data_IF_523367501588
#
_entry.id   IF_523367501588
#
_cell.length_a   1.000
_cell.length_b   1.000
_cell.length_c   1.000
_cell.angle_alpha   90.00
_cell.angle_beta   90.00
_cell.angle_gamma   90.00
#
_symmetry.space_group_name_H-M   'P 1'
#
loop_
_entity.id
_entity.type
_entity.pdbx_description
1 polymer ?
#
# COMPACT_ATOMS: atom_id res chain seq x y z
N UNK A 1 -30.99 -5.74 25.24
CA UNK A 1 -29.98 -4.63 25.21
C UNK A 1 -29.82 -4.84 23.39
N UNK A 2 -30.08 -4.35 22.84
CA UNK A 2 -28.88 -4.20 21.58
C UNK A 2 -27.89 -3.73 21.33
N UNK A 3 -26.67 -4.95 21.83
CA UNK A 3 -25.40 -4.16 21.12
C UNK A 3 -25.25 -3.78 19.94
N UNK A 4 -24.94 -2.56 19.74
CA UNK A 4 -24.48 -1.85 18.72
C UNK A 4 -23.65 -2.88 17.20
N UNK A 5 -23.31 -2.86 16.48
CA UNK A 5 -22.59 -3.90 15.51
C UNK A 5 -21.50 -3.48 15.93
N UNK A 6 -20.73 -4.95 15.90
CA UNK A 6 -18.95 -4.98 16.46
C UNK A 6 -18.24 -4.58 15.66
N UNK A 7 -17.04 -3.64 16.60
CA UNK A 7 -16.15 -2.85 15.43
C UNK A 7 -15.21 -3.64 14.83
N UNK A 8 -14.76 -3.36 13.83
CA UNK A 8 -13.26 -3.51 13.21
C UNK A 8 -12.52 -4.37 13.88
N UNK A 9 -12.04 -3.77 14.69
CA UNK A 9 -11.18 -3.94 16.07
C UNK A 9 -11.28 -6.02 16.81
N UNK A 10 -12.94 -5.53 16.97
CA UNK A 10 -13.53 -7.31 16.83
C UNK A 10 -13.29 -8.12 16.04
N UNK A 11 -13.19 -7.77 14.98
CA UNK A 11 -13.52 -8.48 13.98
C UNK A 11 -12.06 -9.26 13.22
N UNK A 12 -10.83 -8.12 13.45
CA UNK A 12 -9.80 -7.94 12.75
C UNK A 12 -8.80 -8.81 13.81
N UNK A 13 -8.85 -8.84 15.09
CA UNK A 13 -8.08 -9.27 16.28
C UNK A 13 -9.03 -10.21 17.02
N UNK A 14 -9.32 -11.31 16.39
CA UNK A 14 -10.29 -12.45 16.97
C UNK A 14 -9.36 -13.57 17.17
N UNK A 15 -9.69 -13.79 18.47
CA UNK A 15 -9.29 -14.92 19.28
C UNK A 15 -9.45 -16.40 18.90
N UNK A 16 -10.51 -16.43 18.01
CA UNK A 16 -10.83 -17.96 17.49
C UNK A 16 -11.04 -17.83 16.00
N UNK A 17 -11.07 -18.31 14.90
CA UNK A 17 -11.42 -18.59 13.63
C UNK A 17 -11.85 -19.84 13.25
N UNK A 18 -13.19 -19.72 12.57
CA UNK A 18 -13.75 -21.13 11.84
C UNK A 18 -13.93 -20.56 10.80
N UNK A 19 -13.08 -22.00 10.08
CA UNK A 19 -13.19 -21.80 8.40
C UNK A 19 -14.51 -23.27 8.00
N UNK A 20 -15.58 -22.16 7.33
CA UNK A 20 -16.33 -22.80 6.65
C UNK A 20 -16.22 -23.15 4.97
N UNK A 21 -16.70 -24.77 4.52
CA UNK A 21 -15.59 -25.22 3.41
C UNK A 21 -14.44 -25.30 3.78
N UNK A 22 -14.01 -26.01 4.66
CA UNK A 22 -12.31 -26.29 4.69
C UNK A 22 -12.18 -27.50 3.81
N UNK A 23 -11.42 -27.82 3.31
CA UNK A 23 -11.06 -28.72 2.31
C UNK A 23 -9.67 -29.74 2.32
N UNK A 24 -9.89 -30.40 1.90
CA UNK A 24 -8.26 -31.50 1.50
C UNK A 24 -8.00 -31.12 0.33
N UNK A 25 -8.66 -30.66 -0.47
CA UNK A 25 -8.19 -30.52 -2.07
C UNK A 25 -6.88 -28.64 -2.07
N UNK A 26 -6.22 -28.92 -2.60
CA UNK A 26 -5.30 -27.89 -2.40
C UNK A 26 -5.37 -26.83 -2.91
N UNK A 27 -6.04 -26.80 -3.71
CA UNK A 27 -6.89 -25.62 -4.72
C UNK A 27 -7.91 -25.09 -4.31
N UNK A 28 -8.90 -25.43 -3.41
CA UNK A 28 -9.85 -24.81 -2.78
C UNK A 28 -9.91 -23.68 -2.21
N UNK A 29 -10.38 -22.96 -2.03
CA UNK A 29 -9.96 -21.45 -1.15
C UNK A 29 -10.04 -21.95 0.80
N UNK A 30 -11.19 -22.53 0.84
CA UNK A 30 -10.79 -23.26 2.43
C UNK A 30 -9.61 -24.37 2.66
N UNK A 31 -9.10 -24.75 1.71
CA UNK A 31 -7.71 -25.07 1.88
C UNK A 31 -6.74 -24.30 2.06
N UNK A 32 -6.61 -22.87 1.25
CA UNK A 32 -5.47 -22.20 1.24
C UNK A 32 -5.90 -21.79 2.45
N UNK A 33 -7.03 -21.00 2.86
CA UNK A 33 -7.01 -19.87 4.15
C UNK A 33 -6.54 -21.14 5.86
N UNK A 34 -7.31 -22.29 5.25
CA UNK A 34 -6.64 -22.92 6.86
C UNK A 34 -5.33 -22.80 6.52
N UNK A 35 -4.56 -23.56 5.25
CA UNK A 35 -2.93 -23.81 5.80
C UNK A 35 -2.51 -22.43 5.35
N UNK A 36 -2.80 -21.18 5.57
CA UNK A 36 -2.07 -19.81 5.73
C UNK A 36 -2.29 -19.63 6.74
N UNK A 37 -3.47 -20.05 7.40
CA UNK A 37 -3.48 -18.85 9.38
C UNK A 37 -2.94 -20.29 9.94
N UNK A 38 -2.47 -21.71 9.65
CA UNK A 38 -1.63 -22.41 10.25
C UNK A 38 -0.27 -21.72 10.06
N UNK A 39 0.17 -21.70 8.63
CA UNK A 39 1.55 -21.81 8.47
C UNK A 39 1.54 -20.14 9.06
N UNK A 40 1.14 -19.05 9.14
CA UNK A 40 1.42 -17.84 9.78
C UNK A 40 1.09 -17.85 11.36
N UNK A 41 0.96 -19.05 11.97
CA UNK A 41 1.02 -19.07 13.30
C UNK A 41 0.30 -18.70 13.88
N UNK A 42 -1.09 -18.42 13.67
CA UNK A 42 -2.36 -17.64 14.36
C UNK A 42 -2.15 -18.14 15.60
N UNK A 43 -2.38 -17.23 16.44
CA UNK A 43 -2.11 -17.77 17.87
C UNK A 43 -3.61 -18.41 18.53
N UNK A 44 -4.61 -18.24 18.25
CA UNK A 44 -5.73 -18.32 18.50
C UNK A 44 -6.39 -20.11 18.03
N UNK A 45 -7.36 -20.48 18.10
CA UNK A 45 -8.25 -21.54 18.14
C UNK A 45 -8.80 -21.33 16.56
N UNK A 46 -8.21 -22.54 15.77
CA UNK A 46 -8.96 -22.63 14.49
C UNK A 46 -9.86 -23.80 14.42
N UNK A 47 -10.83 -23.46 13.57
CA UNK A 47 -11.75 -24.64 13.49
C UNK A 47 -12.66 -25.15 12.19
N UNK A 48 -11.80 -26.29 11.62
CA UNK A 48 -12.05 -26.56 10.49
C UNK A 48 -13.86 -26.72 10.56
N UNK A 49 -14.73 -26.45 9.22
CA UNK A 49 -15.76 -26.79 9.28
C UNK A 49 -16.30 -27.58 8.05
N UNK A 50 -16.16 -29.03 7.75
CA UNK A 50 -16.30 -30.09 6.50
C UNK A 50 -17.53 -31.30 7.16
N UNK A 51 -18.67 -31.29 6.61
CA UNK A 51 -19.43 -32.48 6.84
C UNK A 51 -18.68 -33.59 6.08
N UNK A 52 -18.24 -33.45 5.02
CA UNK A 52 -17.84 -34.97 4.23
C UNK A 52 -16.47 -35.57 4.78
N UNK A 53 -15.53 -34.77 5.34
CA UNK A 53 -14.29 -35.26 5.53
C UNK A 53 -13.87 -35.18 6.73
N UNK A 54 -12.94 -36.39 7.54
CA UNK A 54 -12.74 -35.89 9.23
C UNK A 54 -11.63 -35.16 9.03
N UNK A 55 -11.08 -34.53 8.38
CA UNK A 55 -9.35 -34.24 8.77
C UNK A 55 -9.24 -32.91 7.82
N UNK A 56 -8.48 -32.27 8.08
CA UNK A 56 -7.85 -31.37 6.99
C UNK A 56 -6.42 -30.75 7.55
N UNK A 57 -5.64 -30.88 6.43
CA UNK A 57 -4.04 -30.43 7.36
C UNK A 57 -3.68 -31.30 8.06
N UNK A 58 -4.39 -32.46 8.61
CA UNK A 58 -4.04 -33.47 10.13
C UNK A 58 -4.80 -32.76 11.23
N UNK A 59 -5.71 -31.59 11.09
CA UNK A 59 -6.61 -31.04 11.82
C UNK A 59 -8.08 -31.58 11.84
N UNK A 60 -8.65 -32.29 13.15
CA UNK A 60 -10.23 -32.53 12.70
C UNK A 60 -11.04 -31.52 12.42
N UNK A 61 -12.22 -32.20 11.59
CA UNK A 61 -13.25 -30.96 11.10
C UNK A 61 -14.37 -31.04 12.04
N UNK A 62 -15.20 -30.16 12.04
CA UNK A 62 -16.42 -30.23 12.68
C UNK A 62 -17.15 -30.15 11.70
N UNK A 63 -18.36 -31.03 11.73
CA UNK A 63 -19.47 -31.23 10.22
C UNK A 63 -20.64 -30.12 10.26
N UNK A 64 -20.42 -28.98 11.57
CA UNK A 64 -21.48 -28.18 11.22
C UNK A 64 -20.24 -27.03 12.34
N UNK A 65 -20.63 -25.71 12.33
CA UNK A 65 -20.18 -24.62 13.42
C UNK A 65 -20.81 -24.95 14.10
N UNK A 66 -22.31 -25.41 14.80
CA UNK A 66 -22.79 -26.21 15.64
C UNK A 66 -22.27 -26.88 16.92
N UNK A 67 -21.42 -27.47 16.15
CA UNK A 67 -20.54 -28.70 16.60
C UNK A 67 -19.48 -28.03 17.63
N UNK A 68 -19.28 -26.69 16.80
CA UNK A 68 -17.70 -26.00 17.98
C UNK A 68 -18.20 -25.92 19.10
N UNK A 69 -17.18 -26.38 20.35
CA UNK A 69 -17.68 -26.31 21.83
C UNK A 69 -17.65 -24.77 22.78
N UNK A 70 -17.06 -23.99 21.35
CA UNK A 70 -16.46 -22.76 22.16
C UNK A 70 -17.17 -21.44 21.55
N UNK A 71 -16.83 -20.44 21.84
CA UNK A 71 -17.67 -18.75 21.04
C UNK A 71 -16.37 -19.03 19.60
N UNK A 72 -16.59 -18.42 18.71
CA UNK A 72 -16.31 -18.19 17.66
C UNK A 72 -16.48 -16.88 17.08
N UNK A 73 -14.79 -15.78 16.78
CA UNK A 73 -14.84 -14.76 16.84
C UNK A 73 -15.42 -14.11 15.37
N UNK A 74 -14.40 -15.28 14.03
CA UNK A 74 -14.37 -14.47 13.11
C UNK A 74 -14.39 -15.90 12.16
N UNK A 75 -15.45 -15.91 11.22
CA UNK A 75 -15.82 -17.19 10.39
C UNK A 75 -15.47 -16.94 8.59
N UNK A 76 -14.68 -17.89 8.25
CA UNK A 76 -14.07 -17.28 6.80
C UNK A 76 -15.24 -18.58 6.10
N UNK A 77 -15.88 -18.05 4.81
CA UNK A 77 -17.46 -18.72 4.26
C UNK A 77 -16.55 -18.67 2.92
N UNK A 78 -16.13 -20.24 2.85
CA UNK A 78 -15.26 -20.68 1.35
C UNK A 78 -16.27 -22.09 0.71
N UNK A 79 -17.46 -21.74 1.02
CA UNK A 79 -18.53 -23.03 0.63
C UNK A 79 -19.05 -22.97 -0.83
N UNK A 80 -19.69 -23.56 -1.26
CA UNK A 80 -20.36 -22.75 -2.61
C UNK A 80 -21.39 -21.93 -2.70
N UNK A 81 -21.87 -21.67 -3.49
CA UNK A 81 -23.30 -20.12 -3.39
C UNK A 81 -23.93 -20.32 -2.59
N UNK A 82 -24.81 -21.72 -3.43
CA UNK A 82 -26.03 -22.16 -3.00
C UNK A 82 -25.73 -22.11 -1.26
N UNK A 83 -24.51 -22.58 -0.49
CA UNK A 83 -24.78 -23.02 0.44
C UNK A 83 -23.79 -21.36 1.39
N UNK A 84 -23.73 -20.56 1.31
CA UNK A 84 -23.79 -19.26 1.76
C UNK A 84 -24.84 -18.95 2.74
N UNK A 85 -25.94 -18.67 2.54
CA UNK A 85 -27.29 -18.51 3.38
C UNK A 85 -26.77 -19.12 4.15
N UNK A 86 -27.13 -20.50 4.33
CA UNK A 86 -27.16 -21.70 5.36
C UNK A 86 -25.59 -21.16 6.26
N UNK A 87 -24.49 -21.17 5.91
CA UNK A 87 -23.25 -20.84 6.89
C UNK A 87 -23.41 -19.28 7.33
N UNK A 88 -24.33 -18.63 7.01
CA UNK A 88 -24.33 -17.33 7.55
C UNK A 88 -25.50 -17.39 8.60
N UNK A 89 -26.60 -18.28 8.70
CA UNK A 89 -27.41 -18.65 9.68
C UNK A 89 -26.61 -19.42 10.87
N UNK A 90 -25.90 -20.63 10.52
CA UNK A 90 -25.16 -21.13 11.32
C UNK A 90 -23.88 -19.80 12.19
N UNK A 91 -23.44 -19.54 11.87
CA UNK A 91 -22.46 -17.91 12.23
C UNK A 91 -23.56 -17.28 12.97
N UNK A 92 -24.50 -16.31 12.71
CA UNK A 92 -25.65 -15.96 13.30
C UNK A 92 -25.84 -16.64 14.64
N UNK A 93 -26.05 -18.19 14.88
CA UNK A 93 -26.77 -18.86 15.48
C UNK A 93 -25.66 -18.99 16.85
N UNK A 94 -24.71 -19.09 16.13
CA UNK A 94 -23.11 -19.61 16.89
C UNK A 94 -22.59 -18.28 17.71
N UNK A 95 -23.47 -17.34 17.52
CA UNK A 95 -22.52 -15.52 18.11
C UNK A 95 -21.69 -15.38 17.09
N UNK A 96 -21.05 -15.29 16.30
CA UNK A 96 -20.12 -14.69 15.44
C UNK A 96 -19.82 -13.05 15.37
N UNK A 97 -18.95 -12.39 15.48
CA UNK A 97 -18.88 -11.24 15.24
C UNK A 97 -18.39 -10.72 13.77
N UNK A 98 -17.85 -11.40 13.03
CA UNK A 98 -17.69 -11.18 11.88
C UNK A 98 -17.35 -12.41 11.03
N UNK A 99 -18.12 -12.28 9.59
CA UNK A 99 -17.59 -13.28 8.54
C UNK A 99 -16.52 -12.32 7.18
N UNK A 100 -16.09 -13.74 6.52
CA UNK A 100 -15.60 -12.87 5.47
C UNK A 100 -16.00 -13.68 4.65
N UNK A 101 -16.39 -13.41 3.27
CA UNK A 101 -17.60 -14.21 2.51
C UNK A 101 -16.27 -14.17 1.11
N UNK A 102 -15.53 -14.98 1.05
CA UNK A 102 -14.83 -15.69 -0.33
C UNK A 102 -15.86 -15.48 -1.31
N UNK A 103 -16.56 -16.31 -1.37
CA UNK A 103 -17.51 -16.96 -2.24
C UNK A 103 -18.07 -15.90 -3.30
N UNK A 104 -18.22 -15.91 -4.57
CA UNK A 104 -18.34 -15.14 -5.77
C UNK A 104 -19.71 -15.56 -5.75
N UNK A 105 -21.23 -14.88 -6.40
CA UNK A 105 -21.81 -14.99 -7.16
C UNK A 105 -23.22 -13.94 -6.49
N UNK A 106 -23.03 -12.79 -6.26
CA UNK A 106 -23.83 -12.07 -5.44
C UNK A 106 -24.02 -10.82 -6.24
N UNK A 107 -23.74 -9.53 -5.96
CA UNK A 107 -23.98 -8.30 -6.88
C UNK A 107 -23.31 -8.21 -7.91
N UNK A 108 -22.48 -8.81 -8.12
CA UNK A 108 -21.67 -8.58 -9.49
C UNK A 108 -22.21 -9.78 -10.52
N UNK A 109 -23.12 -10.55 -10.36
CA UNK A 109 -24.38 -11.51 -11.39
C UNK A 109 -24.90 -10.98 -11.55
N UNK A 110 -25.27 -9.41 -11.21
CA UNK A 110 -26.54 -8.36 -11.07
C UNK A 110 -27.75 -8.58 -10.48
N UNK A 111 -28.88 -8.07 -10.58
CA UNK A 111 -30.26 -7.91 -9.73
C UNK A 111 -30.60 -8.79 -8.90
N UNK A 112 -30.71 -10.07 -9.04
CA UNK A 112 -31.14 -11.02 -8.02
C UNK A 112 -29.97 -11.06 -7.30
N UNK A 113 -28.59 -11.06 -7.70
CA UNK A 113 -27.25 -11.75 -7.05
C UNK A 113 -27.45 -10.72 -5.45
N UNK A 114 -27.45 -9.29 -6.11
CA UNK A 114 -27.30 -7.80 -5.59
C UNK A 114 -28.77 -8.03 -3.84
N UNK A 115 -29.66 -8.20 -4.13
CA UNK A 115 -30.81 -8.39 -3.82
C UNK A 115 -30.41 -9.61 -2.44
N UNK A 116 -30.22 -11.02 -2.92
CA UNK A 116 -29.65 -11.65 -2.11
C UNK A 116 -28.19 -11.07 -0.70
N UNK A 117 -27.51 -10.52 -1.74
CA UNK A 117 -26.32 -10.25 -0.76
C UNK A 117 -27.17 -9.14 0.29
N UNK A 118 -27.89 -7.95 -0.50
CA UNK A 118 -28.30 -6.98 0.30
C UNK A 118 -28.82 -7.88 1.83
N UNK A 119 -29.95 -8.58 1.54
CA UNK A 119 -30.81 -9.30 2.44
C UNK A 119 -29.57 -10.16 3.59
N UNK A 120 -28.48 -10.89 3.09
CA UNK A 120 -27.84 -11.84 3.72
C UNK A 120 -27.06 -10.72 4.83
N UNK A 121 -26.58 -9.25 4.42
CA UNK A 121 -25.77 -8.31 4.88
C UNK A 121 -26.85 -7.92 6.39
N UNK A 122 -28.05 -7.34 5.81
CA UNK A 122 -29.26 -6.66 6.94
C UNK A 122 -29.32 -8.07 8.21
N UNK A 123 -29.52 -8.96 7.98
CA UNK A 123 -29.81 -10.46 8.72
C UNK A 123 -28.79 -10.41 9.65
N UNK A 124 -27.02 -10.27 9.08
CA UNK A 124 -25.52 -9.74 9.51
C UNK A 124 -25.90 -9.00 10.59
N UNK A 125 -26.08 -7.90 10.37
CA UNK A 125 -26.38 -6.59 10.89
C UNK A 125 -27.45 -6.40 11.54
N UNK A 126 -28.44 -7.03 11.90
CA UNK A 126 -29.49 -7.16 12.77
C UNK A 126 -29.05 -8.00 14.22
N UNK A 127 -28.00 -8.94 14.00
CA UNK A 127 -27.92 -9.76 14.96
C UNK A 127 -26.11 -9.13 15.17
N UNK A 128 -25.77 -7.75 14.85
CA UNK A 128 -24.42 -7.49 15.44
C UNK A 128 -23.36 -7.42 14.57
N UNK A 129 -23.14 -8.57 13.65
CA UNK A 129 -22.25 -9.16 13.19
C UNK A 129 -22.00 -8.18 11.83
N UNK A 130 -20.64 -8.44 11.42
CA UNK A 130 -20.10 -7.69 10.51
C UNK A 130 -20.24 -8.41 9.12
N UNK A 131 -19.52 -7.86 7.90
CA UNK A 131 -19.48 -9.10 6.38
C UNK A 131 -18.60 -8.22 5.97
N UNK A 132 -17.24 -8.97 5.68
CA UNK A 132 -16.35 -8.93 4.78
C UNK A 132 -16.47 -8.88 3.47
N UNK A 133 -16.37 -8.61 2.59
CA UNK A 133 -16.97 -8.85 0.99
C UNK A 133 -18.42 -8.79 0.64
N UNK A 134 -18.99 -9.84 0.09
CA UNK A 134 -18.67 -11.16 -0.68
C UNK A 134 -17.52 -11.02 -1.84
N UNK A 135 -17.28 -11.87 -2.33
CA UNK A 135 -16.36 -12.32 -3.45
C UNK A 135 -15.41 -11.33 -3.42
N UNK A 136 -14.35 -11.97 -2.16
CA UNK A 136 -13.16 -11.07 -1.73
C UNK A 136 -12.36 -12.43 -1.73
N UNK A 137 -10.87 -11.75 -1.54
CA UNK A 137 -9.57 -12.53 -1.46
C UNK A 137 -9.34 -12.75 -0.15
N UNK A 138 -10.07 -12.46 0.81
CA UNK A 138 -9.40 -12.51 2.50
C UNK A 138 -8.92 -11.29 2.75
N UNK A 139 -8.26 -11.79 3.91
CA UNK A 139 -7.32 -10.87 5.15
C UNK A 139 -6.13 -10.92 5.18
N UNK A 140 -5.15 -10.35 5.55
CA UNK A 140 -3.91 -10.31 6.64
C UNK A 140 -3.57 -9.05 7.49
N UNK A 141 -3.93 -9.51 8.53
CA UNK A 141 -3.41 -8.84 9.75
C UNK A 141 -2.40 -8.93 10.80
N UNK A 142 -1.00 -8.52 10.41
CA UNK A 142 0.38 -8.64 11.46
C UNK A 142 -0.02 -8.73 12.86
N UNK A 143 -0.20 -7.74 13.20
CA UNK A 143 -0.70 -7.29 14.78
C UNK A 143 -1.53 -8.80 15.24
N UNK A 144 -2.35 -9.37 14.25
CA UNK A 144 -2.94 -10.40 14.96
C UNK A 144 -2.73 -12.25 14.40
N UNK A 145 -1.55 -11.62 13.67
CA UNK A 145 -0.85 -13.03 12.95
C UNK A 145 -2.18 -13.74 12.29
N UNK A 146 -3.28 -12.96 11.93
CA UNK A 146 -4.29 -13.29 11.12
C UNK A 146 -3.97 -13.19 9.54
N UNK A 147 -3.38 -14.63 9.09
CA UNK A 147 -3.57 -14.73 7.13
C UNK A 147 -4.50 -15.48 6.87
N UNK A 148 -5.31 -15.15 5.95
CA UNK A 148 -6.37 -15.88 5.25
C UNK A 148 -6.30 -15.06 3.78
N UNK A 149 -5.18 -14.68 3.48
CA UNK A 149 -5.33 -14.67 1.88
C UNK A 149 -4.89 -15.59 0.88
N UNK A 150 -5.33 -16.20 -0.16
CA UNK A 150 -5.41 -16.82 -1.25
C UNK A 150 -3.80 -16.31 -1.52
N UNK A 151 -2.73 -16.32 -1.01
CA UNK A 151 -1.33 -16.49 -1.53
C UNK A 151 -0.53 -17.15 -0.37
N UNK A 152 0.30 -17.76 -1.07
CA UNK A 152 1.51 -18.68 -0.83
C UNK A 152 3.29 -17.90 -0.52
N UNK A 153 3.11 -16.69 -0.83
CA UNK A 153 4.58 -15.87 -0.31
C UNK A 153 4.51 -15.20 0.53
N UNK A 154 5.77 -15.36 1.32
CA UNK A 154 5.69 -14.63 2.79
C UNK A 154 5.34 -13.18 2.52
N UNK A 155 4.59 -12.60 3.71
CA UNK A 155 4.73 -10.83 3.28
C UNK A 155 5.74 -10.47 4.41
N UNK A 156 6.42 -9.46 3.16
CA UNK A 156 7.66 -8.76 3.99
C UNK A 156 6.72 -7.80 5.44
N UNK A 157 7.43 -7.29 6.37
CA UNK A 157 7.08 -6.60 7.31
C UNK A 157 7.13 -5.00 6.89
N UNK A 158 5.86 -4.69 6.44
CA UNK A 158 5.99 -3.37 6.31
C UNK A 158 5.27 -1.87 6.72
N UNK A 159 5.08 -0.84 6.79
CA UNK A 159 4.09 0.45 6.93
C UNK A 159 3.31 0.30 6.35
N UNK A 160 2.84 -0.06 5.71
CA UNK A 160 1.25 0.19 4.70
C UNK A 160 0.17 -0.88 4.74
N UNK A 161 -0.81 -0.38 5.16
CA UNK A 161 -2.31 -0.55 5.30
C UNK A 161 -2.77 -0.68 3.47
N UNK A 162 -3.45 -1.72 3.41
CA UNK A 162 -3.84 -2.01 1.86
C UNK A 162 -5.30 -2.23 2.52
N UNK A 163 -6.10 -1.88 1.40
CA UNK A 163 -7.29 -2.20 1.00
C UNK A 163 -7.77 -2.23 -0.37
N UNK A 164 -8.62 -3.34 -0.70
CA UNK A 164 -9.05 -3.38 -1.95
C UNK A 164 -10.01 -4.37 -2.52
N UNK A 165 -10.79 -3.33 -3.16
CA UNK A 165 -12.11 -3.84 -4.14
C UNK A 165 -11.69 -4.99 -4.90
N UNK A 166 -10.60 -5.17 -5.58
CA UNK A 166 -10.45 -6.11 -6.92
C UNK A 166 -9.60 -7.20 -6.06
N UNK A 167 -9.67 -8.55 -5.75
CA UNK A 167 -9.25 -9.58 -5.64
C UNK A 167 -7.94 -9.50 -6.02
N UNK A 168 -7.72 -9.72 -8.00
CA UNK A 168 -6.84 -9.91 -8.61
C UNK A 168 -5.76 -8.67 -8.12
N UNK A 169 -6.12 -7.29 -8.33
CA UNK A 169 -5.67 -6.25 -8.16
C UNK A 169 -4.07 -6.32 -7.05
N UNK A 170 -5.31 -6.94 -5.67
CA UNK A 170 -4.75 -6.57 -4.59
C UNK A 170 -3.73 -7.76 -4.59
N UNK A 171 -3.88 -8.59 -5.59
CA UNK A 171 -2.79 -9.75 -5.72
C UNK A 171 -1.15 -9.44 -6.27
N UNK A 172 -1.56 -8.77 -7.13
CA UNK A 172 -0.65 -8.14 -7.75
C UNK A 172 0.18 -7.06 -7.20
N UNK A 173 -0.31 -6.22 -6.01
CA UNK A 173 0.33 -5.34 -4.98
C UNK A 173 0.89 -6.32 -4.06
N UNK A 174 0.27 -7.37 -3.57
CA UNK A 174 0.98 -8.58 -3.02
C UNK A 174 2.29 -9.31 -3.22
N UNK A 175 2.02 -9.47 -4.99
CA UNK A 175 3.42 -9.44 -5.18
C UNK A 175 4.74 -8.71 -5.43
N UNK A 176 4.35 -7.64 -5.96
CA UNK A 176 4.63 -6.42 -5.90
C UNK A 176 5.71 -6.03 -4.48
N UNK A 177 4.55 -5.72 -3.35
CA UNK A 177 5.34 -5.82 -2.15
C UNK A 177 6.69 -6.92 -1.91
N UNK A 178 6.62 -8.50 -2.25
CA UNK A 178 7.31 -9.41 -2.37
C UNK A 178 8.41 -9.36 -2.95
N UNK A 179 8.59 -8.23 -4.04
CA UNK A 179 9.78 -8.17 -5.07
C UNK A 179 10.78 -6.89 -4.13
N UNK A 180 9.88 -6.31 -3.26
CA UNK A 180 10.30 -4.71 -3.42
C UNK A 180 10.70 -4.79 -1.54
N UNK A 181 10.70 -5.56 -0.82
CA UNK A 181 11.57 -6.23 0.17
C UNK A 181 9.97 -5.29 1.17
N UNK A 182 9.03 -4.47 1.12
CA UNK A 182 8.49 -3.58 1.86
C UNK A 182 7.47 -4.60 1.91
N UNK A 183 6.32 -4.34 3.10
CA UNK A 183 4.83 -4.69 3.29
C UNK A 183 3.79 -4.47 3.64
N UNK A 184 2.85 -5.30 4.44
CA UNK A 184 2.17 -4.55 5.03
C UNK A 184 1.83 -4.96 6.45
N UNK A 185 1.25 -3.98 6.79
CA UNK A 185 0.76 -3.78 8.61
C UNK A 185 -0.90 -4.97 8.35
N UNK A 186 -1.82 -4.48 7.40
CA UNK A 186 -2.68 -4.94 6.80
C UNK A 186 -3.25 -5.09 5.78
N UNK A 187 -3.41 -5.76 5.21
CA UNK A 187 -4.50 -5.95 3.97
C UNK A 187 -5.83 -6.98 4.17
N UNK A 188 -7.00 -5.89 3.10
CA UNK A 188 -8.09 -5.86 3.75
C UNK A 188 -8.69 -6.16 1.85
N UNK A 189 -9.25 -6.90 1.48
CA UNK A 189 -9.54 -7.60 0.58
C UNK A 189 -11.31 -7.06 0.52
N UNK A 190 -12.06 -6.16 -0.01
CA UNK A 190 -13.58 -6.33 0.69
C UNK A 190 -14.41 -6.26 -0.35
N UNK A 191 -14.19 -6.91 -1.68
CA UNK A 191 -14.75 -7.77 -2.63
C UNK A 191 -15.61 -6.28 -3.20
N UNK A 192 -17.28 -6.92 -3.14
CA UNK A 192 -18.10 -6.21 -3.02
C UNK A 192 -18.71 -4.59 -1.99
N UNK A 193 -17.59 -5.02 -1.25
CA UNK A 193 -17.79 -4.23 -0.30
C UNK A 193 -19.33 -3.56 0.82
N UNK A 194 -19.96 -4.76 0.27
CA UNK A 194 -21.60 -4.95 0.83
C UNK A 194 -21.92 -4.42 2.25
N UNK A 195 -20.94 -4.52 3.17
CA UNK A 195 -21.11 -4.19 4.61
C UNK A 195 -19.76 -2.84 4.83
N UNK A 196 -18.58 -4.10 5.35
CA UNK A 196 -17.87 -3.10 5.70
C UNK A 196 -16.96 -2.07 4.17
N UNK A 197 -16.60 -0.96 4.30
CA UNK A 197 -16.50 -0.34 3.05
C UNK A 197 -14.96 0.34 3.22
N UNK A 198 -14.81 0.86 1.86
CA UNK A 198 -13.22 1.25 2.44
C UNK A 198 -13.09 2.57 2.74
N UNK A 199 -13.98 3.52 3.02
CA UNK A 199 -13.89 4.65 4.10
C UNK A 199 -14.23 4.22 5.59
N UNK A 200 -14.30 3.59 5.81
CA UNK A 200 -14.22 2.47 6.97
C UNK A 200 -12.99 1.27 7.61
N UNK A 201 -12.95 1.13 6.39
CA UNK A 201 -11.55 0.09 6.78
C UNK A 201 -10.59 1.85 6.61
N UNK A 202 -10.09 2.74 6.28
CA UNK A 202 -9.29 3.99 6.47
C UNK A 202 -9.09 4.34 7.62
N UNK A 203 -10.90 4.25 8.34
CA UNK A 203 -10.78 4.93 9.90
C UNK A 203 -10.04 3.77 10.71
N UNK A 204 -10.12 2.51 10.77
CA UNK A 204 -9.65 1.70 11.20
C UNK A 204 -7.75 1.63 10.62
N UNK A 205 -7.58 1.95 10.04
CA UNK A 205 -6.19 1.71 9.30
C UNK A 205 -5.36 3.18 9.93
N UNK A 206 -6.58 4.07 10.21
CA UNK A 206 -5.82 5.59 10.97
C UNK A 206 -5.60 5.07 12.40
N UNK A 207 -6.12 4.47 13.11
CA UNK A 207 -6.44 4.16 14.35
C UNK A 207 -5.22 2.70 14.61
N UNK A 208 -5.07 2.55 13.30
CA UNK A 208 -3.73 1.01 14.17
C UNK A 208 -2.30 1.80 13.37
N UNK A 209 -1.51 1.81 14.96
CA UNK A 209 -0.48 2.37 15.10
C UNK A 209 0.73 2.18 14.56
N UNK A 210 0.93 0.69 13.65
CA UNK A 210 1.62 0.28 13.11
C UNK A 210 1.57 0.73 11.77
N UNK A 211 0.57 1.17 10.90
CA UNK A 211 0.65 1.86 9.58
C UNK A 211 0.80 3.16 9.86
N UNK A 212 1.68 3.35 8.41
CA UNK A 212 2.20 4.48 8.64
C UNK A 212 1.46 5.72 6.94
N UNK A 213 0.90 4.65 6.18
CA UNK A 213 0.11 4.82 5.11
C UNK A 213 -0.84 3.91 4.75
N UNK A 214 -1.79 5.19 3.77
CA UNK A 214 -2.92 3.64 3.66
C UNK A 214 -3.03 3.75 2.18
N UNK A 215 -2.83 2.96 1.43
CA UNK A 215 -3.12 2.81 0.32
C UNK A 215 -4.30 1.43 -0.33
N UNK A 216 -5.06 2.30 -1.41
CA UNK A 216 -6.67 1.52 -2.38
C UNK A 216 -6.56 1.03 -3.29
N UNK A 217 -6.83 0.21 -3.52
CA UNK A 217 -7.72 0.01 -5.04
C UNK A 217 -9.31 0.21 -5.02
N UNK A 218 -9.72 1.05 -5.70
CA UNK A 218 -11.03 1.66 -5.61
C UNK A 218 -11.79 1.79 -7.04
N UNK A 219 -12.83 1.25 -6.97
CA UNK A 219 -14.05 1.02 -8.22
C UNK A 219 -14.69 1.62 -8.27
N UNK A 220 -15.83 2.63 -6.82
CA UNK A 220 -16.65 2.83 -6.88
C UNK A 220 -16.32 3.71 -5.37
N UNK A 221 -16.56 5.23 -5.24
CA UNK A 221 -16.36 6.12 -3.99
C UNK A 221 -17.38 7.31 -4.27
N UNK A 222 -17.93 7.46 -3.11
CA UNK A 222 -18.13 9.53 -3.10
C UNK A 222 -17.02 10.23 -2.69
N UNK A 223 -16.81 10.89 -3.34
CA UNK A 223 -15.92 11.82 -3.04
C UNK A 223 -16.24 12.89 -1.77
N UNK A 224 -17.17 13.28 -1.49
CA UNK A 224 -17.56 13.71 -0.16
C UNK A 224 -17.21 13.01 1.34
N UNK A 225 -17.54 11.55 0.90
CA UNK A 225 -17.33 10.36 1.57
C UNK A 225 -15.67 10.61 2.57
N UNK A 226 -15.14 10.55 0.69
CA UNK A 226 -14.02 10.56 1.30
C UNK A 226 -13.01 11.80 2.04
N UNK A 227 -13.44 13.04 1.64
CA UNK A 227 -13.43 14.23 2.13
C UNK A 227 -13.84 14.09 3.79
N UNK A 228 -14.68 13.50 4.25
CA UNK A 228 -15.32 13.20 5.63
C UNK A 228 -14.59 12.71 6.38
N UNK A 229 -13.96 11.18 5.65
CA UNK A 229 -13.16 10.52 6.10
C UNK A 229 -11.82 11.49 6.68
N UNK A 230 -11.01 11.96 5.69
CA UNK A 230 -9.84 12.74 5.97
C UNK A 230 -10.16 13.48 6.81
N UNK A 231 -11.32 14.35 7.15
CA UNK A 231 -11.18 15.47 7.81
C UNK A 231 -11.49 14.74 9.53
N UNK A 232 -12.28 13.74 9.73
CA UNK A 232 -12.55 12.64 10.87
C UNK A 232 -10.90 12.60 11.00
N UNK A 233 -10.02 12.48 10.14
CA UNK A 233 -9.04 11.22 11.08
C UNK A 233 -7.79 12.28 11.14
N UNK A 234 -8.15 13.34 10.63
CA UNK A 234 -7.36 14.84 10.79
C UNK A 234 -7.77 15.35 12.64
N UNK A 235 -9.23 15.62 12.79
CA UNK A 235 -9.87 16.32 13.97
C UNK A 235 -9.51 15.47 15.18
N UNK A 236 -9.35 14.08 14.91
CA UNK A 236 -8.52 12.65 15.91
C UNK A 236 -7.25 13.58 16.17
N UNK A 237 -6.56 14.02 15.26
CA UNK A 237 -5.25 13.93 15.49
C UNK A 237 -4.46 12.25 14.70
N UNK A 238 -5.48 11.35 13.71
CA UNK A 238 -4.83 9.96 13.43
C UNK A 238 -4.75 10.45 12.10
N UNK A 239 -4.79 11.34 11.21
CA UNK A 239 -4.77 11.49 9.68
C UNK A 239 -3.23 10.89 9.59
N UNK A 240 -3.19 9.84 8.17
CA UNK A 240 -2.46 9.55 7.27
C UNK A 240 -2.35 9.63 6.37
N UNK A 241 -1.18 10.03 5.48
CA UNK A 241 -1.48 9.80 3.86
C UNK A 241 -2.10 8.48 3.26
N UNK A 242 -2.78 9.11 2.40
CA UNK A 242 -3.89 7.94 1.75
C UNK A 242 -3.41 7.96 -0.02
N UNK A 243 -3.26 7.20 -0.13
CA UNK A 243 -2.94 6.86 -1.99
C UNK A 243 -4.08 5.80 -2.90
N UNK A 244 -4.30 6.30 -3.34
CA UNK A 244 -5.04 5.29 -4.14
C UNK A 244 -5.45 5.31 -5.65
N UNK A 245 -5.70 3.76 -6.01
CA UNK A 245 -5.65 3.56 -7.33
C UNK A 245 -7.61 3.88 -7.68
N UNK A 246 -7.66 4.44 -8.83
CA UNK A 246 -9.05 4.62 -8.69
C UNK A 246 -9.42 4.38 -9.89
N UNK A 247 -10.22 3.64 -10.11
CA UNK A 247 -10.94 2.43 -11.93
C UNK A 247 -12.07 3.27 -12.09
N UNK A 248 -12.62 2.94 -13.51
CA UNK A 248 -13.85 3.17 -13.41
C UNK A 248 -13.60 5.14 -14.31
N UNK A 249 -12.85 5.62 -14.53
CA UNK A 249 -12.73 6.97 -15.10
C UNK A 249 -13.06 7.30 -16.05
N UNK A 250 -12.72 5.88 -17.13
CA UNK A 250 -12.75 6.55 -18.28
C UNK A 250 -14.96 5.82 -18.98
N UNK A 251 -15.47 6.29 -19.91
CA UNK A 251 -16.32 5.38 -20.17
C UNK A 251 -16.08 3.91 -20.35
N UNK A 252 -15.05 3.82 -21.48
CA UNK A 252 -14.66 2.05 -21.22
C UNK A 252 -14.65 1.25 -19.92
N UNK A 253 -13.83 2.30 -19.11
CA UNK A 253 -13.76 1.99 -17.80
C UNK A 253 -15.19 1.85 -16.70
N UNK A 254 -16.18 3.02 -16.68
CA UNK A 254 -17.31 3.09 -16.45
C UNK A 254 -17.89 1.56 -17.23
N UNK A 255 -18.20 1.66 -18.17
CA UNK A 255 -19.05 0.19 -18.68
C UNK A 255 -18.46 -1.21 -18.13
N UNK A 256 -17.10 -1.31 -18.13
CA UNK A 256 -16.42 -2.88 -17.38
C UNK A 256 -16.72 -2.73 -16.02
N UNK A 257 -16.87 -1.26 -15.32
CA UNK A 257 -17.22 -1.86 -13.98
C UNK A 257 -18.50 -2.26 -13.60
N UNK A 258 -19.49 -1.71 -14.33
CA UNK A 258 -21.36 -1.55 -14.29
C UNK A 258 -21.13 -3.59 -14.83
N UNK A 259 -20.41 -3.89 -15.45
CA UNK A 259 -20.55 -5.19 -16.02
C UNK A 259 -19.92 -6.45 -15.00
N UNK A 260 -18.92 -5.41 -14.18
CA UNK A 260 -18.38 -6.39 -13.04
C UNK A 260 -18.94 -6.40 -11.78
N UNK A 261 -19.63 -5.03 -11.66
CA UNK A 261 -19.85 -5.43 -9.81
C UNK A 261 -21.36 -4.82 -10.12
N UNK A 262 -21.93 -4.70 -11.22
CA UNK A 262 -23.51 -4.33 -10.65
C UNK A 262 -23.86 -2.52 -10.37
N UNK A 263 -22.88 -2.31 -9.98
CA UNK A 263 -22.77 -0.68 -9.27
C UNK A 263 -21.91 -0.20 -10.60
N UNK A 264 -22.88 1.64 -10.60
CA UNK A 264 -22.34 2.52 -11.27
C UNK A 264 -21.86 3.19 -10.81
N UNK A 265 -20.23 3.23 -11.43
CA UNK A 265 -19.42 4.22 -11.04
C UNK A 265 -19.54 5.50 -10.84
N UNK A 266 -19.81 6.05 -9.47
CA UNK A 266 -20.07 7.75 -10.14
C UNK A 266 -19.19 8.68 -9.90
N UNK A 267 -17.94 8.33 -10.62
CA UNK A 267 -16.60 8.95 -11.05
C UNK A 267 -16.76 9.21 -12.20
N UNK A 268 -16.86 10.66 -12.64
CA UNK A 268 -17.17 10.91 -13.58
C UNK A 268 -15.29 11.86 -14.05
N UNK A 269 -15.11 11.87 -15.13
CA UNK A 269 -13.85 12.42 -15.48
C UNK A 269 -13.59 13.96 -15.40
N UNK A 270 -14.55 14.52 -14.49
CA UNK A 270 -14.18 16.22 -14.00
C UNK A 270 -13.77 15.53 -12.69
N UNK A 271 -13.55 14.37 -12.38
CA UNK A 271 -13.45 13.88 -10.82
C UNK A 271 -11.89 14.06 -10.66
N UNK A 272 -10.98 14.06 -11.71
CA UNK A 272 -9.93 13.96 -12.04
C UNK A 272 -9.06 15.03 -10.42
N UNK A 273 -9.64 16.26 -11.18
CA UNK A 273 -9.23 17.62 -10.32
C UNK A 273 -9.56 17.82 -8.50
N UNK A 274 -10.77 16.66 -8.25
CA UNK A 274 -11.70 17.35 -7.32
C UNK A 274 -10.80 16.64 -6.07
N UNK A 275 -9.54 15.62 -5.92
CA UNK A 275 -9.21 15.01 -5.06
C UNK A 275 -8.18 15.63 -4.14
N UNK A 276 -7.04 16.87 -5.77
CA UNK A 276 -6.46 17.95 -5.19
C UNK A 276 -6.57 18.71 -3.73
N UNK A 277 -5.39 18.60 -3.09
CA UNK A 277 -5.79 19.04 -1.57
C UNK A 277 -6.95 18.92 -0.51
N UNK A 278 -7.22 17.78 -1.33
CA UNK A 278 -7.92 16.89 0.00
C UNK A 278 -7.05 15.76 0.91
N UNK A 279 -5.54 15.58 0.78
CA UNK A 279 -4.96 14.48 1.44
C UNK A 279 -5.11 13.26 1.00
N UNK A 280 -5.38 12.83 0.29
CA UNK A 280 -5.63 11.71 -0.61
C UNK A 280 -4.42 12.10 -1.94
N UNK A 281 -3.75 10.89 -2.05
CA UNK A 281 -2.94 11.18 -3.58
C UNK A 281 -3.78 9.97 -4.48
N UNK A 282 -3.98 10.44 -5.67
CA UNK A 282 -4.88 9.85 -7.12
C UNK A 282 -3.25 9.25 -7.59
N UNK A 283 -3.11 7.94 -7.41
CA UNK A 283 -2.00 7.21 -8.92
C UNK A 283 -3.31 6.81 -10.09
N UNK A 284 -2.37 7.01 -11.28
CA UNK A 284 -3.28 6.65 -12.81
C UNK A 284 -2.61 5.63 -12.99
N UNK A 285 -1.70 4.98 -12.58
CA UNK A 285 -1.19 3.70 -13.03
C UNK A 285 -0.78 2.28 -12.11
N UNK A 286 -1.24 1.55 -11.99
CA UNK A 286 -1.43 0.03 -11.15
C UNK A 286 0.20 -0.16 -10.79
N UNK A 287 0.90 0.61 -11.34
CA UNK A 287 2.44 0.35 -10.66
C UNK A 287 2.89 1.51 -10.20
N UNK A 288 2.30 2.75 -10.09
CA UNK A 288 2.79 3.49 -8.95
C UNK A 288 2.30 3.28 -7.63
N UNK A 289 1.18 2.63 -7.44
CA UNK A 289 0.37 2.53 -6.34
C UNK A 289 0.73 2.26 -5.31
N UNK A 290 1.82 1.23 -4.97
CA UNK A 290 2.60 0.59 -3.93
C UNK A 290 4.30 1.48 -3.83
N UNK A 291 4.80 2.07 -5.41
CA UNK A 291 6.08 2.63 -5.22
C UNK A 291 5.99 4.07 -4.15
N UNK A 292 4.44 4.41 -5.12
CA UNK A 292 3.98 5.96 -3.87
C UNK A 292 4.05 5.83 -2.86
N UNK A 293 2.82 4.48 -2.02
CA UNK A 293 2.92 4.21 -0.84
C UNK A 293 4.11 4.02 -0.13
N UNK A 294 5.41 3.87 -0.54
CA UNK A 294 6.44 3.36 -0.27
C UNK A 294 7.07 4.88 0.19
N UNK A 295 7.20 5.74 -0.76
CA UNK A 295 8.12 6.71 -0.56
C UNK A 295 6.77 7.71 0.23
N UNK A 296 5.70 7.66 0.40
CA UNK A 296 4.94 8.58 2.10
C UNK A 296 5.02 7.72 2.99
N UNK A 297 5.35 6.51 3.18
CA UNK A 297 5.03 5.84 4.35
C UNK A 297 6.66 6.19 5.18
N UNK A 298 7.54 6.45 4.28
CA UNK A 298 9.36 6.56 4.82
C UNK A 298 10.03 7.37 4.53
N UNK A 299 9.34 8.65 3.71
CA UNK A 299 9.85 10.33 3.51
C UNK A 299 8.71 11.13 4.50
N UNK A 300 9.79 12.30 4.51
CA UNK A 300 8.96 13.40 5.23
C UNK A 300 8.05 14.06 4.38
N UNK A 301 7.43 14.53 3.96
CA UNK A 301 6.85 15.75 3.51
C UNK A 301 7.44 16.74 3.03
N UNK A 302 7.79 17.43 1.43
CA UNK A 302 8.23 18.39 1.48
C UNK A 302 7.95 19.59 2.26
N UNK A 303 8.78 20.76 2.83
CA UNK A 303 8.14 21.45 3.49
C UNK A 303 7.40 22.72 2.51
N UNK A 304 6.30 22.87 3.25
CA UNK A 304 4.53 23.31 2.55
C UNK A 304 4.59 22.99 1.79
N UNK A 305 4.92 21.51 1.28
CA UNK A 305 4.63 21.17 0.23
C UNK A 305 4.79 22.13 -1.34
N UNK A 306 5.58 22.61 -0.97
CA UNK A 306 6.70 23.42 -2.05
C UNK A 306 6.95 22.09 -3.09
N UNK A 307 7.36 22.55 -4.32
CA UNK A 307 7.93 21.14 -5.73
C UNK A 307 8.77 21.34 -5.66
N UNK A 308 10.06 22.41 -5.32
CA UNK A 308 11.20 22.85 -5.81
C UNK A 308 12.15 21.77 -5.78
N UNK A 309 12.80 20.63 -6.72
CA UNK A 309 14.08 19.75 -6.14
C UNK A 309 15.29 20.13 -6.87
N UNK A 310 16.31 19.21 -6.03
CA UNK A 310 17.65 19.45 -7.00
C UNK A 310 17.52 17.74 -7.89
N UNK A 311 18.01 17.49 -8.59
CA UNK A 311 18.74 16.39 -9.21
C UNK A 311 19.93 16.74 -9.18
N UNK A 312 20.58 14.98 -8.73
CA UNK A 312 22.13 14.75 -8.45
C UNK A 312 22.21 13.55 -9.45
N UNK A 313 23.21 13.27 -10.88
CA UNK A 313 22.96 12.02 -11.81
C UNK A 313 24.18 11.94 -11.93
N UNK A 314 24.87 10.44 -12.05
CA UNK A 314 26.01 10.12 -13.32
C UNK A 314 25.20 10.13 -14.55
N UNK A 315 25.71 10.54 -15.12
CA UNK A 315 26.08 10.59 -16.90
C UNK A 315 24.76 11.64 -17.50
N UNK A 316 24.92 12.34 -18.09
CA UNK A 316 24.10 13.16 -19.02
C UNK A 316 22.21 13.14 -19.58
N UNK A 317 22.58 11.47 -19.72
CA UNK A 317 21.05 11.41 -20.28
C UNK A 317 20.29 11.00 -19.17
N UNK A 318 20.45 10.23 -18.25
CA UNK A 318 20.10 10.08 -17.13
C UNK A 318 19.25 11.29 -16.37
N UNK A 319 20.40 12.45 -16.31
CA UNK A 319 19.93 13.77 -15.65
C UNK A 319 18.68 14.61 -16.39
N UNK A 320 18.89 14.73 -17.64
CA UNK A 320 18.03 14.95 -19.06
C UNK A 320 16.29 14.40 -19.05
N UNK A 321 16.85 13.12 -18.86
CA UNK A 321 15.50 12.39 -18.62
C UNK A 321 14.58 12.49 -17.50
N UNK A 322 15.26 12.87 -16.23
CA UNK A 322 14.68 12.94 -15.09
C UNK A 322 14.74 14.49 -14.86
N UNK A 323 14.83 15.38 -15.21
CA UNK A 323 14.47 16.76 -15.89
C UNK A 323 12.89 16.47 -16.31
N UNK A 324 13.15 16.15 -17.18
CA UNK A 324 11.97 16.08 -18.59
C UNK A 324 10.49 15.41 -17.43
N UNK A 325 10.94 14.65 -17.07
CA UNK A 325 9.93 13.46 -16.04
C UNK A 325 9.31 14.09 -14.70
N UNK A 326 10.38 15.20 -14.24
CA UNK A 326 10.34 16.15 -13.03
C UNK A 326 9.43 16.86 -13.15
N UNK A 327 9.30 17.70 -14.55
CA UNK A 327 8.41 18.69 -15.15
C UNK A 327 7.24 17.76 -15.54
N UNK A 328 6.99 16.90 -15.95
CA UNK A 328 5.65 16.20 -16.64
C UNK A 328 4.58 15.86 -15.09
N UNK A 329 5.76 15.34 -14.08
CA UNK A 329 5.22 15.32 -12.96
C UNK A 329 4.73 16.61 -12.04
N UNK A 330 5.07 18.02 -12.06
CA UNK A 330 4.54 18.96 -11.54
C UNK A 330 5.27 19.02 -10.93
N UNK A 331 7.07 19.19 -10.79
CA UNK A 331 7.68 19.31 -9.88
C UNK A 331 8.82 20.67 -10.56
N UNK A 332 9.03 21.33 -9.43
CA UNK A 332 9.97 22.50 -10.17
C UNK A 332 11.62 22.27 -10.32
N UNK A 333 12.10 22.19 -11.11
CA UNK A 333 14.25 22.50 -10.89
C UNK A 333 14.20 24.09 -10.79
N UNK A 334 14.59 24.54 -9.64
CA UNK A 334 15.01 25.68 -9.48
C UNK A 334 16.54 26.18 -9.73
N UNK A 335 16.65 27.21 -10.17
CA UNK A 335 18.19 27.76 -10.06
C UNK A 335 18.59 27.89 -8.49
N UNK A 336 19.75 27.20 -8.65
CA UNK A 336 20.42 26.97 -7.22
C UNK A 336 20.96 28.62 -6.66
N UNK A 337 21.16 28.35 -5.34
CA UNK A 337 22.23 29.64 -4.96
C UNK A 337 23.06 30.09 -5.66
N UNK A 338 23.61 31.16 -5.84
CA UNK A 338 25.20 31.19 -6.28
C UNK A 338 26.28 30.23 -4.88
N UNK A 339 26.15 30.82 -3.73
CA UNK A 339 26.85 29.97 -2.81
C UNK A 339 26.80 27.98 -2.85
N UNK A 340 25.69 27.78 -3.13
CA UNK A 340 25.17 26.68 -3.51
C UNK A 340 26.29 25.79 -4.75
N UNK A 341 26.07 26.28 -5.88
CA UNK A 341 26.64 25.90 -7.30
C UNK A 341 28.45 26.56 -6.35
N UNK A 342 28.92 27.36 -6.23
CA UNK A 342 29.98 27.38 -5.83
C UNK A 342 31.03 26.05 -5.10
N UNK A 343 29.97 25.86 -4.19
CA UNK A 343 30.13 24.72 -3.18
C UNK A 343 30.46 23.20 -4.13
N UNK A 344 29.22 23.06 -5.01
CA UNK A 344 28.91 22.11 -5.65
C UNK A 344 30.30 21.97 -6.71
N UNK A 345 31.05 22.88 -7.35
CA UNK A 345 32.35 23.18 -8.19
C UNK A 345 33.82 23.08 -7.25
N UNK A 346 33.72 22.93 -5.98
CA UNK A 346 34.41 22.65 -5.13
C UNK A 346 34.53 20.90 -5.11
N UNK A 347 33.54 20.21 -5.12
CA UNK A 347 33.03 18.85 -4.32
C UNK A 347 33.07 18.16 -5.93
N UNK A 348 33.09 18.85 -7.16
CA UNK A 348 33.11 18.15 -8.52
C UNK A 348 34.02 18.43 -9.21
N UNK A 349 35.02 17.28 -10.23
CA UNK A 349 35.68 17.67 -11.50
C UNK A 349 35.24 19.26 -12.49
N UNK A 350 36.38 19.62 -12.78
CA UNK A 350 36.02 20.64 -13.40
C UNK A 350 34.90 20.87 -14.97
N UNK A 351 34.50 19.10 -15.22
CA UNK A 351 33.89 19.12 -16.38
C UNK A 351 31.90 18.64 -16.10
N UNK A 352 32.10 18.75 -14.89
CA UNK A 352 30.61 18.49 -14.24
C UNK A 352 29.82 19.88 -14.13
N UNK A 353 28.50 20.01 -14.00
CA UNK A 353 27.59 21.09 -13.84
C UNK A 353 26.92 21.37 -12.78
N UNK A 354 27.18 22.39 -12.27
CA UNK A 354 26.92 22.99 -10.78
C UNK A 354 25.57 23.37 -10.61
N UNK A 355 24.83 23.86 -12.37
CA UNK A 355 23.61 24.07 -12.08
C UNK A 355 22.68 22.85 -12.23
N UNK A 356 21.36 23.06 -11.47
CA UNK A 356 20.53 21.81 -11.51
C UNK A 356 19.61 22.11 -13.09
N UNK A 357 19.60 20.94 -13.34
CA UNK A 357 20.05 19.46 -12.61
C UNK A 357 21.84 19.21 -12.67
N UNK A 358 22.13 18.37 -12.02
CA UNK A 358 23.27 18.44 -11.64
C UNK A 358 24.42 17.07 -12.43
N UNK A 359 25.07 17.55 -13.35
CA UNK A 359 25.50 16.16 -13.61
C UNK A 359 26.78 15.89 -13.27
N UNK A 360 26.87 14.80 -12.59
CA UNK A 360 28.77 14.94 -11.35
C UNK A 360 29.68 14.71 -12.47
N UNK A 361 29.48 14.04 -13.80
CA UNK A 361 30.49 13.86 -14.87
C UNK A 361 31.72 12.89 -14.31
N UNK A 362 31.53 12.09 -13.58
CA UNK A 362 32.56 11.20 -12.85
C UNK A 362 32.77 11.00 -11.73
N UNK A 363 32.57 12.27 -10.66
CA UNK A 363 32.47 12.41 -9.29
C UNK A 363 32.73 11.28 -8.93
N UNK A 364 31.74 10.22 -8.87
CA UNK A 364 31.34 9.08 -8.47
C UNK A 364 32.48 7.87 -8.94
N UNK A 365 32.73 8.37 -9.88
CA UNK A 365 33.13 7.14 -10.17
C UNK A 365 34.94 7.11 -9.75
N UNK A 366 34.99 8.52 -9.03
CA UNK A 366 36.60 8.46 -7.89
C UNK A 366 36.00 8.15 -6.40
N UNK A 367 34.79 8.62 -6.57
CA UNK A 367 33.97 7.84 -5.11
C UNK A 367 32.67 8.28 -5.01
N UNK A 368 32.13 7.52 -4.86
CA UNK A 368 30.66 7.07 -4.53
C UNK A 368 30.00 7.92 -3.12
N UNK A 369 30.94 8.35 -2.90
CA UNK A 369 30.10 8.66 -0.85
C UNK A 369 30.11 10.32 -1.32
N UNK A 370 30.24 10.99 -2.33
CA UNK A 370 30.07 12.48 -3.29
C UNK A 370 29.04 12.55 -3.93
N UNK A 371 27.85 11.64 -3.92
CA UNK A 371 26.34 11.52 -3.93
C UNK A 371 25.81 12.37 -2.42
N UNK A 372 26.61 11.58 -1.21
CA UNK A 372 25.91 11.95 -0.14
C UNK A 372 26.68 13.56 0.37
N UNK A 373 27.75 14.14 -0.20
CA UNK A 373 28.57 15.41 -0.21
C UNK A 373 27.38 16.67 -1.13
N UNK A 374 27.35 15.84 -1.78
CA UNK A 374 26.29 17.13 -3.18
C UNK A 374 24.72 17.15 -2.51
N UNK A 375 24.27 16.09 -2.04
CA UNK A 375 22.96 16.32 -1.45
C UNK A 375 22.96 16.88 -0.41
N UNK A 376 23.77 16.86 0.20
CA UNK A 376 23.92 17.80 1.81
C UNK A 376 23.85 18.92 1.17
N UNK A 377 24.71 19.87 0.14
CA UNK A 377 25.07 20.78 -0.50
C UNK A 377 23.49 21.68 -0.84
N UNK A 378 22.96 20.60 -1.23
CA UNK A 378 21.61 20.74 -2.39
C UNK A 378 20.80 21.30 -1.09
N UNK A 379 20.43 19.76 -0.08
CA UNK A 379 19.52 19.90 1.19
C UNK A 379 19.64 21.48 2.12
N UNK A 380 20.61 21.82 1.94
CA UNK A 380 21.14 23.51 2.69
C UNK A 380 20.50 24.27 1.82
N UNK A 381 20.39 24.66 0.15
CA UNK A 381 19.90 25.49 -0.15
C UNK A 381 18.52 25.56 -0.05
N UNK A 382 17.99 26.81 0.08
CA UNK A 382 16.86 27.45 0.76
C UNK A 382 15.82 27.27 -0.43
N UNK A 383 15.76 27.23 -1.99
CA UNK A 383 15.20 26.97 -2.95
C UNK A 383 15.46 25.44 -3.59
N UNK A 384 15.24 24.58 -2.70
CA UNK A 384 15.61 23.02 -2.44
C UNK A 384 15.02 22.53 -1.70
N UNK A 385 13.57 22.06 -1.51
CA UNK A 385 12.75 21.19 -1.01
C UNK A 385 12.75 19.48 -0.92
N UNK A 386 13.55 19.36 -1.69
CA UNK A 386 13.68 17.25 -2.25
C UNK A 386 15.04 17.32 -3.15
N UNK A 387 15.63 16.17 -2.65
CA UNK A 387 16.28 15.74 -3.67
C UNK A 387 16.15 14.48 -4.53
N UNK A 388 16.30 14.28 -5.85
CA UNK A 388 16.49 13.07 -6.83
C UNK A 388 17.84 12.33 -6.91
N UNK A 389 18.34 11.43 -7.05
CA UNK A 389 19.53 11.00 -7.48
C UNK A 389 18.87 9.97 -7.96
N UNK A 390 19.75 10.00 -10.04
CA UNK A 390 19.42 9.01 -10.33
C UNK A 390 20.57 8.86 -11.38
N UNK A 391 20.70 7.36 -11.70
CA UNK A 391 21.49 7.06 -12.54
C UNK A 391 21.87 5.20 -11.91
N UNK A 392 23.64 5.31 -11.56
CA UNK A 392 24.21 4.41 -11.59
C UNK A 392 24.30 3.95 -10.15
N UNK A 393 23.85 4.49 -8.87
CA UNK A 393 23.93 3.99 -7.61
C UNK A 393 23.66 3.30 -7.13
N UNK A 394 24.64 2.36 -6.58
CA UNK A 394 24.15 0.89 -6.24
C UNK A 394 25.24 0.01 -7.02
N UNK A 395 25.39 0.64 -8.17
CA UNK A 395 26.34 -0.18 -9.03
C UNK A 395 28.02 0.19 -9.42
N UNK A 396 28.24 0.71 -9.10
CA UNK A 396 29.69 1.10 -8.75
C UNK A 396 31.52 0.09 -8.46
N UNK A 397 30.71 -0.77 -7.45
CA UNK A 397 31.02 -2.06 -7.31
C UNK A 397 30.96 -2.92 -7.94
N UNK A 398 30.18 -3.17 -8.94
CA UNK A 398 30.21 -3.88 -10.41
C UNK A 398 30.64 -3.25 -11.41
N UNK A 399 30.81 -1.92 -11.90
CA UNK A 399 31.06 -1.29 -12.82
C UNK A 399 32.81 -1.32 -13.00
N UNK A 400 33.61 -0.60 -11.52
CA UNK A 400 34.66 -0.44 -11.57
C UNK A 400 35.16 -1.34 -10.65
N UNK A 401 35.36 -1.93 -9.19
CA UNK A 401 35.62 -2.39 -8.55
C UNK A 401 35.30 -2.81 -7.10
N UNK A 402 35.19 -3.84 -6.65
CA UNK A 402 34.35 -3.96 -5.53
C UNK A 402 34.87 -3.29 -4.02
N UNK A 403 36.00 -2.78 -4.36
CA UNK A 403 36.70 -1.79 -3.34
C UNK A 403 35.68 -0.18 -2.98
N UNK A 404 34.46 -0.15 -4.15
CA UNK A 404 33.51 0.77 -4.17
C UNK A 404 32.25 0.35 -3.71
N UNK A 405 32.29 -0.85 -2.71
CA UNK A 405 30.96 -1.51 -2.42
C UNK A 405 31.07 -0.58 -0.91
N UNK A 406 32.06 -0.48 -0.17
CA UNK A 406 31.78 0.10 1.25
C UNK A 406 31.41 1.24 1.04
N UNK A 407 32.01 2.29 0.65
CA UNK A 407 31.79 3.63 -0.06
C UNK A 407 30.48 3.79 -0.59
N UNK A 408 29.81 3.04 -1.37
CA UNK A 408 28.42 3.10 -1.80
C UNK A 408 27.66 2.93 -0.07
N UNK A 409 27.91 1.86 0.01
CA UNK A 409 27.09 1.47 1.53
C UNK A 409 27.52 2.77 2.61
N UNK A 410 28.29 3.59 2.73
CA UNK A 410 28.29 4.24 3.37
C UNK A 410 27.71 6.01 2.76
N UNK A 411 27.76 6.27 1.70
CA UNK A 411 27.15 7.12 1.19
C UNK A 411 25.30 6.86 1.84
N UNK A 412 24.74 5.75 1.38
CA UNK A 412 23.50 5.01 1.56
C UNK A 412 23.27 5.66 3.21
N UNK A 413 24.60 4.97 3.51
CA UNK A 413 23.92 5.29 5.74
C UNK A 413 23.94 7.04 5.53
N UNK A 414 25.11 7.82 5.35
CA UNK A 414 24.91 9.19 4.99
C UNK A 414 23.86 10.05 4.51
N UNK A 415 23.24 9.60 3.60
CA UNK A 415 21.70 9.96 2.89
C UNK A 415 20.78 9.94 3.99
N UNK A 416 20.25 9.00 4.81
CA UNK A 416 19.59 8.77 5.92
C UNK A 416 19.67 9.47 6.97
N UNK A 417 21.18 10.01 7.51
CA UNK A 417 21.20 11.12 8.53
C UNK A 417 20.92 12.22 7.85
N UNK A 418 21.57 12.72 6.71
CA UNK A 418 20.54 13.85 5.82
C UNK A 418 19.31 14.30 5.90
N UNK A 419 18.37 13.42 5.50
CA UNK A 419 17.03 13.19 5.28
C UNK A 419 16.52 13.74 6.88
N UNK A 420 16.99 12.65 7.88
CA UNK A 420 16.67 12.62 8.94
C UNK A 420 16.77 14.47 9.70
N UNK A 421 18.21 14.55 9.61
CA UNK A 421 19.09 16.26 9.51
C UNK A 421 17.96 17.56 9.07
N UNK A 422 17.94 17.31 7.69
CA UNK A 422 17.47 18.51 6.48
C UNK A 422 15.67 18.93 6.64
N UNK A 423 14.94 17.50 7.27
CA UNK A 423 13.78 17.18 7.00
C UNK A 423 13.11 17.19 5.69
N UNK A 424 13.98 17.16 4.73
CA UNK A 424 13.77 17.12 3.33
C UNK A 424 13.51 15.60 2.74
N UNK A 425 12.69 15.77 1.91
CA UNK A 425 12.80 14.25 1.29
C UNK A 425 13.82 14.00 0.63
N UNK A 426 15.04 12.37 0.03
CA UNK A 426 15.93 11.92 -1.08
C UNK A 426 15.01 10.90 -1.36
N UNK A 427 14.80 10.77 -2.83
CA UNK A 427 14.49 9.38 -3.87
C UNK A 427 15.73 9.33 -4.31
N UNK A 428 16.14 7.97 -4.81
CA UNK A 428 16.92 7.68 -5.75
C UNK A 428 16.21 6.58 -6.52
N UNK A 429 16.40 7.23 -8.25
CA UNK A 429 16.51 6.41 -8.89
C UNK A 429 17.86 5.64 -9.58
N UNK A 430 17.75 3.95 -9.63
CA UNK A 430 18.33 3.15 -10.24
C UNK A 430 18.36 2.35 -11.07
N UNK A 431 19.16 1.90 -11.72
CA UNK A 431 18.79 0.91 -13.13
C UNK A 431 19.47 -0.38 -12.25
N UNK A 432 20.04 0.06 -11.29
CA UNK A 432 20.03 -1.59 -10.50
C UNK A 432 19.56 -1.50 -9.41
N UNK A 433 17.88 -1.30 -8.85
CA UNK A 433 17.05 -1.48 -8.32
C UNK A 433 16.59 -2.86 -8.17
N UNK A 434 16.89 -3.63 -9.07
CA UNK A 434 16.17 -4.85 -8.77
C UNK A 434 17.21 -5.92 -8.22
N UNK A 435 18.09 -5.49 -8.58
CA UNK A 435 19.43 -6.63 -7.83
C UNK A 435 19.92 -6.36 -6.73
N UNK A 436 20.27 -7.30 -5.94
CA UNK A 436 20.23 -7.84 -4.49
C UNK A 436 22.14 -6.89 -4.17
N UNK A 437 21.74 -5.50 -4.17
CA UNK A 437 22.55 -4.87 -3.45
C UNK A 437 23.04 -4.20 -2.00
N UNK A 438 24.31 -4.63 -1.34
CA UNK A 438 24.00 -4.19 -0.28
C UNK A 438 23.81 -2.32 0.52
N UNK A 439 24.33 -1.55 -0.86
CA UNK A 439 23.88 -0.39 -0.61
C UNK A 439 22.60 0.02 -0.57
N UNK A 440 21.82 -0.33 -1.62
CA UNK A 440 20.43 -0.32 -1.96
C UNK A 440 19.69 -1.19 -0.79
N UNK A 441 20.07 -2.18 -0.18
CA UNK A 441 19.15 -2.56 1.28
C UNK A 441 19.54 -1.81 1.87
N UNK A 442 20.88 -0.78 2.39
CA UNK A 442 20.88 -0.11 3.07
C UNK A 442 19.86 1.05 3.18
N UNK A 443 19.54 2.01 2.00
CA UNK A 443 19.11 2.55 1.28
C UNK A 443 17.85 2.40 2.00
N UNK A 444 17.40 1.23 2.19
CA UNK A 444 15.87 0.65 2.55
C UNK A 444 15.75 0.71 4.04
N UNK A 445 16.79 0.28 4.93
CA UNK A 445 17.11 0.50 6.13
C UNK A 445 17.01 1.80 6.72
N UNK A 446 17.49 2.98 5.79
CA UNK A 446 17.48 4.44 6.13
C UNK A 446 16.24 5.00 5.64
N UNK A 447 15.37 3.81 5.46
CA UNK A 447 14.03 5.03 5.00
C UNK A 447 14.24 5.34 3.84
N UNK A 448 14.93 5.53 2.79
CA UNK A 448 15.04 6.13 1.37
C UNK A 448 14.53 4.97 0.23
N UNK A 449 13.30 5.23 -0.23
CA UNK A 449 12.71 4.47 -1.27
C UNK A 449 13.73 4.53 -2.57
N UNK A 450 14.48 3.21 -3.31
CA UNK A 450 14.75 3.55 -4.23
C UNK A 450 13.63 2.84 -5.56
N UNK A 451 14.14 3.20 -7.04
CA UNK A 451 13.25 3.00 -7.77
C UNK A 451 13.89 2.62 -9.14
N UNK A 452 13.70 1.27 -10.22
CA UNK A 452 14.32 1.63 -11.46
C UNK A 452 13.58 3.06 -12.50
N UNK A 453 12.57 2.91 -12.26
CA UNK A 453 11.45 3.93 -13.46
C UNK A 453 11.59 5.14 -12.77
N UNK A 454 12.29 6.48 -13.39
CA UNK A 454 12.31 7.91 -13.56
C UNK A 454 11.10 8.53 -13.24
N UNK A 455 10.11 7.81 -13.68
CA UNK A 455 9.03 8.78 -13.92
C UNK A 455 8.01 8.18 -12.71
N UNK A 456 8.31 6.71 -12.09
CA UNK A 456 7.49 6.59 -10.30
C UNK A 456 8.45 7.40 -9.71
N UNK A 457 9.67 7.50 -9.99
CA UNK A 457 10.61 8.53 -8.95
C UNK A 457 9.96 9.48 -8.63
N UNK A 458 9.90 10.34 -9.79
CA UNK A 458 9.41 11.53 -9.85
C UNK A 458 8.23 11.88 -9.53
N UNK A 459 6.92 11.08 -9.67
CA UNK A 459 5.25 10.91 -9.42
C UNK A 459 5.57 10.74 -7.59
N UNK A 460 6.29 9.85 -7.00
CA UNK A 460 6.79 9.51 -5.80
C UNK A 460 7.22 11.04 -5.28
N UNK A 461 8.20 11.73 -5.43
CA UNK A 461 8.21 13.37 -4.90
C UNK A 461 7.46 14.07 -5.27
N UNK A 462 6.57 14.29 -6.29
CA UNK A 462 5.12 14.93 -6.11
C UNK A 462 4.14 14.61 -5.18
N UNK A 463 4.28 13.33 -5.14
CA UNK A 463 3.09 12.89 -4.14
C UNK A 463 3.61 13.30 -2.75
N UNK A 464 4.85 13.27 -2.55
CA UNK A 464 5.36 14.06 -1.32
C UNK A 464 4.94 15.54 -1.15
N UNK A 465 5.04 16.38 -2.15
CA UNK A 465 4.84 17.65 -1.88
C UNK A 465 3.07 17.77 -2.28
N UNK A 466 2.21 17.08 -2.73
CA UNK A 466 1.19 16.78 -2.72
C UNK A 466 0.51 16.84 -1.00
N UNK A 467 1.22 16.08 -0.24
CA UNK A 467 0.86 15.41 1.30
C UNK A 467 1.27 16.47 1.94
N UNK A 468 2.76 17.76 2.00
CA UNK A 468 2.81 18.37 1.85
C UNK A 468 2.25 20.11 1.91
N UNK A 469 1.79 19.97 0.87
CA UNK A 469 0.85 21.03 0.72
C UNK A 469 -0.60 21.07 1.47
N UNK A 470 -1.11 19.79 1.62
CA UNK A 470 -2.20 19.66 2.06
C UNK A 470 -2.12 20.35 3.93
N UNK A 471 -1.18 19.05 4.32
CA UNK A 471 -0.38 19.50 6.11
C UNK A 471 -0.59 21.06 6.49
N UNK A 472 0.43 21.84 5.23
CA UNK A 472 0.20 23.10 4.92
C UNK A 472 -0.92 24.32 5.19
N UNK A 473 -1.69 23.76 4.31
CA UNK A 473 -3.00 24.48 3.84
C UNK A 473 -3.81 24.31 4.63
N UNK A 474 -3.78 23.66 6.32
CA UNK A 474 -5.00 23.49 6.94
C UNK A 474 -4.05 23.47 8.81
N UNK A 475 -2.61 23.98 8.78
CA UNK A 475 -2.01 24.15 10.03
C UNK A 475 -2.46 25.98 10.23
#
# INVERSE_FOLDING_TARGET
MSSGPYSLDDVLQPRSVAILGASRAPHKWGHVAARQLIAGGFPGNIYLINPSVPDVLGRTTYPSLRDVPTPVDLAIIATSFSQVPRSVEDCIAHGVKGVVIITAGFSETGPEGCALEQELVARCRAHGMRVIGSNCMGLYVRRAKLNALGMVFPLPAGPIGLVSQSGNLGMYFYAQSHLDGLGFTTFLSVGNAADVTFPECMQYLADDPETSVIAGYVEAIQEQTLRQVIHSMRERGRYKPVVILLSGATEVGVRAALAHTGTVSTIRPDHETSLIGSGVVRVLRSDELFPVAQALATQPPTPGGRRRIAIIGDGGGSVVATGDAAIRAGLEIPVLCAGTQENLRKLMPARATATNPIDVAGAADEDPLSFAWLTEVCLADPEVDGVIITGLFGGYRWLLSEDFGPREEAAARELGKLVRQYKKPVLVQSIYARHDIPSLHILREEGIPYYESIEITCRSMAALAEIGQFLASNS
#
